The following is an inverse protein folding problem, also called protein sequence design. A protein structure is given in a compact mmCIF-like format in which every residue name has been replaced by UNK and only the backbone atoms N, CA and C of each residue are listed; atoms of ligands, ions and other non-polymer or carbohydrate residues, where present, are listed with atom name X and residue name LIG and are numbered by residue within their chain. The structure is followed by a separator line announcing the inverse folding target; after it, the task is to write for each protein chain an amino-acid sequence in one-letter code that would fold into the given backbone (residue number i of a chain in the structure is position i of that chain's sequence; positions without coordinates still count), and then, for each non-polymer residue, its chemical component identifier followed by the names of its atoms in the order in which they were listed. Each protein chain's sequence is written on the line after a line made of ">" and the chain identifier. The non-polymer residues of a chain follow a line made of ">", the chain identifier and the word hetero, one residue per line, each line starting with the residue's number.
data_IF_465364749075
#
_entry.id   IF_465364749075
#
_cell.length_a   1.000
_cell.length_b   1.000
_cell.length_c   1.000
_cell.angle_alpha   90.00
_cell.angle_beta   90.00
_cell.angle_gamma   90.00
#
_symmetry.space_group_name_H-M   'P 1'
#
loop_
_entity.id
_entity.type
_entity.pdbx_description
1 polymer ?
#
# COMPACT_ATOMS: atom_id res chain seq x y z
N UNK A 1 10.77 -9.46 -7.24
CA UNK A 1 10.37 -8.64 -8.57
C UNK A 1 10.20 -7.21 -7.85
N UNK A 2 11.36 -6.33 -8.37
CA UNK A 2 11.11 -4.68 -7.90
C UNK A 2 10.16 -4.28 -8.81
N UNK A 3 8.76 -4.53 -8.73
CA UNK A 3 7.90 -4.24 -9.67
C UNK A 3 6.48 -3.91 -9.65
N UNK A 4 6.06 -3.30 -8.22
CA UNK A 4 5.49 -2.99 -8.02
C UNK A 4 5.69 -1.24 -7.98
N UNK A 5 5.28 -0.66 -9.43
CA UNK A 5 5.62 0.38 -9.49
C UNK A 5 5.28 1.45 -8.87
N UNK A 6 5.25 1.07 -7.55
CA UNK A 6 5.05 2.12 -6.18
C UNK A 6 6.35 2.61 -5.65
N UNK A 7 5.98 4.28 -5.35
CA UNK A 7 7.03 5.04 -4.71
C UNK A 7 7.30 4.92 -3.54
N UNK A 8 8.87 4.99 -3.24
CA UNK A 8 8.94 5.18 -1.57
C UNK A 8 8.19 4.44 -0.45
N UNK A 9 8.80 4.36 0.40
CA UNK A 9 8.15 3.48 1.86
C UNK A 9 7.58 1.61 1.77
N UNK A 10 7.94 1.16 0.80
CA UNK A 10 7.21 -0.39 0.67
C UNK A 10 7.98 -1.04 1.31
N UNK A 11 7.69 -1.50 1.95
CA UNK A 11 7.58 -2.97 3.12
C UNK A 11 7.10 -4.44 2.25
N UNK A 12 8.79 -5.43 1.84
CA UNK A 12 8.27 -6.62 1.56
C UNK A 12 8.28 -7.68 2.23
N UNK A 13 7.78 -8.87 1.96
CA UNK A 13 7.24 -9.78 3.44
C UNK A 13 7.77 -11.00 2.08
N UNK A 14 8.81 -11.73 2.94
CA UNK A 14 9.00 -13.63 2.08
C UNK A 14 8.08 -14.15 2.76
N UNK A 15 7.83 -15.17 1.74
CA UNK A 15 6.39 -16.58 2.09
C UNK A 15 6.85 -17.60 2.19
N UNK A 16 6.47 -18.41 2.63
CA UNK A 16 7.06 -19.76 2.63
C UNK A 16 6.25 -20.63 2.22
N UNK A 17 6.46 -21.79 0.96
CA UNK A 17 6.18 -22.59 0.25
C UNK A 17 6.40 -24.16 0.54
N UNK A 18 5.57 -25.22 0.51
CA UNK A 18 5.95 -26.63 0.09
C UNK A 18 6.22 -26.63 -1.27
N UNK A 19 7.18 -27.45 -1.13
CA UNK A 19 7.74 -27.40 -2.47
C UNK A 19 7.32 -29.08 -2.93
N UNK A 20 7.10 -29.44 -4.18
CA UNK A 20 7.03 -30.95 -4.28
C UNK A 20 7.95 -32.33 -4.19
N UNK A 21 8.60 -31.66 -3.35
CA UNK A 21 9.42 -32.92 -2.99
C UNK A 21 9.61 -32.53 -2.16
N UNK A 22 8.66 -32.20 -1.08
CA UNK A 22 8.70 -31.72 0.18
C UNK A 22 9.64 -30.93 1.49
N UNK A 23 10.30 -30.36 0.46
CA UNK A 23 11.21 -29.14 0.48
C UNK A 23 10.65 -27.87 1.42
N UNK A 24 10.58 -26.99 1.99
CA UNK A 24 10.36 -25.21 2.07
C UNK A 24 10.88 -24.68 1.05
N UNK A 25 10.36 -24.10 0.33
CA UNK A 25 10.42 -22.90 -0.61
C UNK A 25 10.28 -21.84 0.03
N UNK A 26 11.36 -20.79 0.15
CA UNK A 26 11.08 -19.57 0.47
C UNK A 26 10.74 -18.63 -0.75
N UNK A 27 10.05 -18.00 -0.99
CA UNK A 27 10.01 -16.67 -1.89
C UNK A 27 9.84 -15.46 -1.51
N UNK A 28 11.00 -15.01 -1.85
CA UNK A 28 11.15 -13.63 -1.61
C UNK A 28 10.49 -12.71 -2.13
N UNK A 29 10.52 -11.40 -1.32
CA UNK A 29 9.58 -10.57 -1.86
C UNK A 29 8.32 -10.60 -2.30
N UNK A 30 7.54 -11.39 -1.62
CA UNK A 30 6.32 -12.60 -2.38
C UNK A 30 4.98 -11.56 -2.02
N UNK A 31 5.33 -10.45 -1.43
CA UNK A 31 4.14 -9.66 -0.50
C UNK A 31 4.84 -8.51 -0.25
N UNK A 32 3.48 -7.28 -1.20
CA UNK A 32 4.23 -5.66 -0.71
C UNK A 32 3.17 -5.41 0.21
N UNK A 33 3.26 -4.27 1.16
CA UNK A 33 2.63 -3.22 2.10
C UNK A 33 2.96 -1.62 1.88
N UNK A 34 2.00 -1.00 1.48
CA UNK A 34 2.32 0.58 1.21
C UNK A 34 1.10 1.49 1.25
N UNK A 35 1.32 2.56 1.74
CA UNK A 35 0.31 3.31 1.69
C UNK A 35 0.30 4.30 0.29
N UNK A 36 -0.84 4.29 -0.16
CA UNK A 36 -0.92 5.06 -1.71
C UNK A 36 -1.66 6.14 -1.17
N UNK A 37 -1.70 7.67 -1.51
CA UNK A 37 -2.62 8.97 -1.52
C UNK A 37 -3.43 8.49 -2.76
N UNK A 38 -4.74 8.68 -1.98
CA UNK A 38 -6.14 8.17 -2.46
C UNK A 38 -6.74 9.69 -2.99
N UNK A 39 -6.22 11.13 -3.20
CA UNK A 39 -6.62 12.50 -2.95
C UNK A 39 -7.68 12.73 -2.14
N UNK A 40 -8.65 13.67 -2.66
CA UNK A 40 -9.11 14.45 -1.57
C UNK A 40 -9.95 13.03 -0.69
N UNK A 41 -10.01 13.22 0.49
CA UNK A 41 -10.99 12.66 1.60
C UNK A 41 -12.41 12.99 1.85
N UNK A 42 -11.96 14.54 1.99
CA UNK A 42 -13.15 15.49 2.50
C UNK A 42 -12.49 17.27 2.01
N UNK A 43 -13.53 17.93 1.79
CA UNK A 43 -13.35 19.19 1.67
C UNK A 43 -14.79 19.72 2.01
N UNK A 44 -14.11 21.37 2.52
CA UNK A 44 -15.85 22.09 3.30
C UNK A 44 -15.40 23.23 2.76
N UNK A 45 -16.17 24.07 2.94
CA UNK A 45 -15.75 25.74 2.20
C UNK A 45 -17.11 26.39 2.97
N UNK A 46 -16.93 26.94 4.76
CA UNK A 46 -17.78 27.28 5.70
C UNK A 46 -17.57 28.62 4.54
N UNK A 47 -18.40 29.54 4.09
CA UNK A 47 -18.59 31.43 3.53
C UNK A 47 -18.57 32.07 4.75
N UNK A 48 -19.30 31.25 5.42
CA UNK A 48 -19.79 32.62 6.56
C UNK A 48 -18.46 33.10 7.42
N UNK A 49 -17.62 31.79 7.96
CA UNK A 49 -16.44 32.53 8.70
C UNK A 49 -15.14 32.47 7.85
N UNK A 50 -15.48 32.01 6.20
CA UNK A 50 -14.28 32.43 5.20
C UNK A 50 -13.03 31.09 5.74
N UNK A 51 -13.47 29.71 6.12
CA UNK A 51 -12.48 28.55 6.62
C UNK A 51 -12.89 27.86 5.87
N UNK A 52 -11.75 26.99 5.29
CA UNK A 52 -12.03 25.87 3.92
C UNK A 52 -10.82 24.57 4.99
N UNK A 53 -11.57 23.53 5.04
CA UNK A 53 -11.32 22.24 5.56
C UNK A 53 -11.07 21.25 4.73
N UNK A 54 -9.37 21.04 4.59
CA UNK A 54 -9.42 19.62 3.60
C UNK A 54 -8.95 18.64 4.20
N UNK A 55 -9.31 17.14 4.06
CA UNK A 55 -8.05 16.37 3.91
C UNK A 55 -7.90 15.48 3.15
N UNK A 56 -6.69 14.96 2.92
CA UNK A 56 -6.34 13.90 2.03
C UNK A 56 -6.86 12.34 2.64
N UNK A 57 -7.13 11.26 1.89
CA UNK A 57 -7.25 9.94 1.58
C UNK A 57 -6.14 9.37 1.37
N UNK A 58 -5.78 8.24 2.27
CA UNK A 58 -4.52 6.96 2.19
C UNK A 58 -5.20 5.68 2.06
N UNK A 59 -4.88 4.55 1.07
CA UNK A 59 -4.95 3.83 1.22
C UNK A 59 -3.71 2.54 1.58
N UNK A 60 -4.22 2.04 2.86
CA UNK A 60 -3.13 0.97 2.82
C UNK A 60 -3.19 -0.20 2.08
N UNK A 61 -2.36 -0.60 0.82
CA UNK A 61 -2.52 -1.64 -0.60
C UNK A 61 -1.60 -3.07 0.21
N UNK A 62 -2.51 -3.94 0.34
CA UNK A 62 -1.32 -4.94 0.37
C UNK A 62 -1.76 -5.76 -1.41
N UNK A 63 -0.63 -6.20 -1.79
CA UNK A 63 -0.38 -7.25 -2.65
C UNK A 63 0.25 -7.94 -2.68
N UNK A 64 -0.14 -9.50 -3.68
CA UNK A 64 0.46 -10.50 -3.62
C UNK A 64 1.28 -11.18 -5.29
N UNK A 65 2.66 -11.02 -5.54
CA UNK A 65 3.06 -11.20 -6.89
C UNK A 65 2.82 -12.70 -7.29
#
# INVERSE_FOLDING_TARGET
>A
MLGCGCLEGIRYFDTKMPGSKGTIKTISDAICLHEEDYGIAWKHKDWRIEEVEARSSRLLTIFSA
#
